data_IF_908033116810
#
_entry.id   IF_908033116810
#
_cell.length_a   1.000
_cell.length_b   1.000
_cell.length_c   1.000
_cell.angle_alpha   90.00
_cell.angle_beta   90.00
_cell.angle_gamma   90.00
#
_symmetry.space_group_name_H-M   'P 1'
#
loop_
_entity.id
_entity.type
_entity.pdbx_description
1 polymer ?
#
# COMPACT_ATOMS: atom_id res chain seq x y z
N UNK A 1 48.85 29.29 -11.91
CA UNK A 1 47.91 27.74 -11.79
C UNK A 1 46.39 28.42 -10.95
N UNK A 2 45.86 28.06 -12.11
CA UNK A 2 44.00 28.50 -11.73
C UNK A 2 43.12 27.29 -11.51
N UNK A 3 42.29 27.44 -10.22
CA UNK A 3 42.00 27.02 -9.72
C UNK A 3 40.23 26.35 -10.50
N UNK A 4 40.05 25.33 -11.07
CA UNK A 4 38.45 24.70 -11.67
C UNK A 4 37.63 24.96 -10.59
N UNK A 5 36.57 25.97 -10.56
CA UNK A 5 35.32 25.88 -9.64
C UNK A 5 34.30 25.31 -10.43
N UNK A 6 34.10 23.96 -9.77
CA UNK A 6 33.04 22.41 -10.32
C UNK A 6 31.44 24.08 -10.08
N UNK A 7 30.72 23.65 -11.09
CA UNK A 7 29.49 24.40 -11.30
C UNK A 7 28.72 23.30 -10.63
N UNK A 8 27.55 23.51 -9.66
CA UNK A 8 26.76 22.62 -9.41
C UNK A 8 25.80 22.63 -10.45
N UNK A 9 25.70 21.24 -11.36
CA UNK A 9 24.82 20.82 -12.10
C UNK A 9 23.07 20.88 -11.36
N UNK A 10 22.61 21.94 -10.98
CA UNK A 10 21.54 22.00 -10.67
C UNK A 10 20.52 20.57 -11.44
N UNK A 11 19.54 19.30 -10.62
CA UNK A 11 18.75 18.47 -10.89
C UNK A 11 17.79 19.26 -11.49
N UNK A 12 17.29 19.36 -12.51
CA UNK A 12 16.10 19.89 -13.05
C UNK A 12 15.00 19.37 -11.61
N UNK A 13 13.72 19.75 -11.14
CA UNK A 13 13.20 20.23 -10.08
C UNK A 13 12.36 19.15 -10.60
N UNK A 14 12.24 17.56 -10.14
CA UNK A 14 11.22 16.72 -10.04
C UNK A 14 10.17 16.74 -10.18
N UNK A 15 8.78 17.08 -10.93
CA UNK A 15 7.90 17.59 -10.89
C UNK A 15 7.12 16.82 -10.03
N UNK A 16 6.65 17.77 -8.84
CA UNK A 16 6.30 17.18 -7.35
C UNK A 16 4.32 16.69 -7.55
N UNK A 17 4.66 15.29 -8.41
CA UNK A 17 3.45 14.78 -8.21
C UNK A 17 2.75 14.73 -6.73
N UNK A 18 1.45 14.96 -6.28
CA UNK A 18 1.33 14.68 -4.93
C UNK A 18 0.85 12.61 -5.00
N UNK A 19 2.00 12.12 -4.42
CA UNK A 19 1.83 10.93 -4.52
C UNK A 19 1.56 10.75 -2.61
N UNK A 20 0.56 9.92 -2.99
CA UNK A 20 -0.25 9.94 -1.08
C UNK A 20 1.43 9.02 -1.11
N UNK A 21 1.88 9.16 0.70
CA UNK A 21 2.48 8.65 1.47
C UNK A 21 2.75 6.85 1.39
N UNK A 22 1.77 6.33 0.85
CA UNK A 22 1.47 5.26 0.87
C UNK A 22 1.96 4.41 -0.40
N UNK A 23 1.64 5.33 -1.40
CA UNK A 23 2.46 4.80 -2.96
C UNK A 23 3.62 5.32 -2.91
N UNK A 24 4.62 6.70 -2.71
CA UNK A 24 5.59 6.87 -2.47
C UNK A 24 7.21 5.77 -2.76
N UNK A 25 7.63 5.76 -3.65
CA UNK A 25 8.75 5.16 -3.83
C UNK A 25 8.21 3.26 -3.85
N UNK A 26 7.03 3.04 -4.34
CA UNK A 26 6.48 1.36 -4.53
C UNK A 26 6.75 1.30 -6.20
N UNK A 27 7.11 0.03 -6.52
CA UNK A 27 7.56 0.05 -8.14
C UNK A 27 6.42 -0.40 -8.65
N UNK A 28 5.31 -0.61 -8.38
CA UNK A 28 4.22 -0.33 -9.03
C UNK A 28 3.11 0.84 -8.62
N UNK A 29 2.36 1.28 -9.20
CA UNK A 29 1.01 2.14 -9.11
C UNK A 29 0.03 1.24 -8.41
N UNK A 30 0.05 -0.18 -8.60
CA UNK A 30 -1.54 -1.03 -8.57
C UNK A 30 -1.55 -1.69 -7.12
N UNK A 31 -0.07 -1.36 -6.40
CA UNK A 31 -0.01 -1.56 -4.82
C UNK A 31 -0.08 -0.21 -3.42
N UNK A 32 -0.92 -0.39 -2.49
CA UNK A 32 -0.92 0.18 -1.84
C UNK A 32 -0.45 -0.39 -0.39
N UNK A 33 0.76 0.26 0.50
CA UNK A 33 0.93 -0.31 1.73
C UNK A 33 -0.22 0.12 2.39
N UNK A 34 -1.17 -0.92 3.19
CA UNK A 34 -1.43 -0.64 4.71
C UNK A 34 -1.00 -1.55 5.79
N UNK A 35 -1.53 -1.27 6.78
CA UNK A 35 -0.73 -1.77 8.27
C UNK A 35 -2.55 -1.93 8.50
N UNK A 36 -2.57 -3.74 9.11
CA UNK A 36 -3.49 -4.66 9.48
C UNK A 36 -3.34 -4.61 10.87
N UNK A 37 -3.97 -4.80 12.04
CA UNK A 37 -3.95 -5.18 13.14
C UNK A 37 -4.39 -6.87 13.16
N UNK A 38 -3.83 -7.97 13.57
CA UNK A 38 -3.92 -9.41 13.26
C UNK A 38 -3.91 -10.24 14.38
N UNK A 39 -4.26 -11.40 14.53
CA UNK A 39 -4.50 -12.59 15.72
C UNK A 39 -2.96 -13.29 15.69
N UNK A 40 -1.97 -13.35 16.46
CA UNK A 40 -0.82 -13.87 16.70
C UNK A 40 -0.84 -14.95 15.55
N UNK A 41 -1.75 -15.77 16.43
CA UNK A 41 -1.94 -17.30 15.98
C UNK A 41 -1.96 -17.63 14.22
N UNK A 42 -3.03 -16.68 13.93
CA UNK A 42 -2.99 -16.73 12.29
C UNK A 42 -1.58 -16.25 11.27
N UNK A 43 -1.00 -14.99 12.40
CA UNK A 43 0.29 -14.51 11.43
C UNK A 43 1.46 -15.62 12.03
N UNK A 44 1.78 -16.38 12.46
CA UNK A 44 2.35 -17.53 13.44
C UNK A 44 1.91 -18.38 11.62
N UNK A 45 1.16 -19.26 11.58
CA UNK A 45 0.37 -20.05 10.29
C UNK A 45 0.86 -19.34 9.08
N UNK A 46 0.54 -17.73 8.97
CA UNK A 46 0.57 -17.83 7.85
C UNK A 46 2.49 -18.02 6.92
N UNK A 47 3.07 -17.14 8.19
CA UNK A 47 4.49 -17.41 8.01
C UNK A 47 5.36 -18.70 7.71
N UNK A 48 4.61 -19.91 8.84
CA UNK A 48 5.29 -21.21 8.34
C UNK A 48 4.63 -21.57 7.27
N UNK A 49 3.65 -21.47 6.56
CA UNK A 49 2.88 -21.35 4.92
C UNK A 49 3.95 -21.16 3.64
N UNK A 50 4.21 -19.78 4.15
CA UNK A 50 5.23 -18.82 3.28
C UNK A 50 6.21 -19.37 3.61
N UNK A 51 6.95 -20.08 4.53
CA UNK A 51 8.22 -20.60 4.47
C UNK A 51 8.55 -22.02 3.59
N UNK A 52 7.61 -23.14 4.31
CA UNK A 52 7.12 -24.17 3.04
C UNK A 52 7.24 -24.36 1.54
N UNK A 53 6.22 -23.30 1.21
CA UNK A 53 5.77 -23.08 -0.05
C UNK A 53 6.87 -22.01 -0.35
N UNK A 54 8.04 -21.70 0.15
CA UNK A 54 8.85 -20.83 -0.78
C UNK A 54 8.50 -19.37 -0.68
N UNK A 55 7.90 -19.36 -0.71
CA UNK A 55 6.91 -17.88 -1.22
C UNK A 55 7.11 -16.24 -0.67
N UNK A 56 7.27 -15.03 -1.02
CA UNK A 56 7.21 -13.88 0.17
C UNK A 56 5.90 -14.00 0.86
N UNK A 57 5.76 -13.91 2.09
CA UNK A 57 4.67 -13.69 3.08
C UNK A 57 4.00 -12.63 2.22
N UNK A 58 3.88 -11.63 1.55
CA UNK A 58 3.03 -10.28 1.13
C UNK A 58 2.55 -11.41 -0.12
N UNK A 59 2.98 -12.01 -0.81
CA UNK A 59 2.25 -13.09 -1.97
C UNK A 59 1.15 -14.05 -1.25
N UNK A 60 1.89 -14.64 -0.58
CA UNK A 60 1.12 -15.50 0.72
C UNK A 60 -0.38 -14.77 0.76
N UNK A 61 -0.43 -13.88 1.54
CA UNK A 61 -1.16 -12.87 1.78
C UNK A 61 -2.17 -12.47 0.71
N UNK A 62 -1.54 -11.96 -0.28
CA UNK A 62 -2.16 -11.58 -1.76
C UNK A 62 -3.29 -12.61 -2.04
N UNK A 63 -2.46 -13.95 -2.15
CA UNK A 63 -3.05 -15.17 -2.38
C UNK A 63 -4.56 -15.37 -1.83
N UNK A 64 -3.98 -15.70 -0.22
CA UNK A 64 -5.20 -15.67 0.68
C UNK A 64 -6.47 -14.87 0.51
N UNK A 65 -6.08 -13.50 0.28
CA UNK A 65 -7.15 -12.46 -0.01
C UNK A 65 -7.61 -12.38 -1.07
N UNK A 66 -7.46 -12.64 -1.85
CA UNK A 66 -8.01 -13.37 -3.44
C UNK A 66 -8.82 -14.37 -3.53
N UNK A 67 -8.30 -15.13 -3.17
CA UNK A 67 -9.16 -16.70 -2.80
C UNK A 67 -10.67 -16.45 -1.87
N UNK A 68 -10.08 -16.02 -0.94
CA UNK A 68 -11.66 -15.07 -0.17
C UNK A 68 -12.36 -14.22 -0.93
N UNK A 69 -11.63 -13.16 -1.87
CA UNK A 69 -12.57 -12.35 -2.43
C UNK A 69 -13.64 -12.97 -3.53
N UNK A 70 -12.63 -13.98 -4.33
CA UNK A 70 -13.51 -15.19 -5.20
C UNK A 70 -14.85 -15.95 -4.67
N UNK A 71 -14.00 -16.17 -3.11
CA UNK A 71 -15.34 -17.29 -2.67
C UNK A 71 -16.04 -16.74 -2.47
N UNK A 72 -16.21 -15.19 -1.73
CA UNK A 72 -17.51 -14.29 -2.00
C UNK A 72 -18.35 -13.81 -2.80
N UNK A 73 -17.66 -14.05 -4.07
CA UNK A 73 -18.18 -13.68 -5.18
C UNK A 73 -18.77 -14.71 -5.82
N UNK A 74 -18.60 -15.44 -5.88
CA UNK A 74 -19.13 -17.13 -5.64
C UNK A 74 -20.34 -17.64 -5.18
N UNK A 75 -20.48 -17.25 -4.02
CA UNK A 75 -21.33 -17.45 -2.79
C UNK A 75 -22.51 -16.15 -2.91
N UNK A 76 -22.22 -14.93 -3.41
CA UNK A 76 -23.12 -13.91 -3.36
C UNK A 76 -23.19 -13.02 -4.06
N UNK A 77 -22.56 -13.20 -5.33
CA UNK A 77 -22.61 -12.47 -6.33
C UNK A 77 -21.46 -11.22 -6.94
N UNK A 78 -21.68 -10.47 -7.30
CA UNK A 78 -21.25 -9.61 -7.89
C UNK A 78 -20.53 -8.70 -6.01
N UNK A 79 -19.59 -7.80 -6.10
CA UNK A 79 -19.50 -7.50 -4.64
C UNK A 79 -19.77 -5.93 -5.27
N UNK A 80 -20.70 -5.34 -4.25
CA UNK A 80 -21.06 -3.84 -4.68
C UNK A 80 -19.96 -3.24 -3.89
N UNK A 81 -20.16 -1.70 -5.20
CA UNK A 81 -19.43 -0.92 -4.82
C UNK A 81 -19.99 -0.09 -3.33
N UNK A 82 -19.00 0.10 -2.45
CA UNK A 82 -19.19 1.37 -1.71
C UNK A 82 -19.89 2.47 -1.94
N UNK A 83 -21.19 3.24 -1.10
CA UNK A 83 -21.20 4.64 -1.58
C UNK A 83 -20.38 5.88 -1.56
N UNK A 84 -20.45 6.44 -2.82
CA UNK A 84 -18.91 7.82 -2.57
C UNK A 84 -18.72 8.42 -1.48
N UNK A 85 -20.57 8.94 -0.94
CA UNK A 85 -20.23 9.51 0.47
C UNK A 85 -19.11 8.84 0.98
N UNK A 86 -19.60 7.28 1.55
CA UNK A 86 -18.63 7.12 2.56
C UNK A 86 -17.40 6.90 2.37
N UNK A 87 -16.95 6.92 0.98
CA UNK A 87 -15.42 6.87 0.56
C UNK A 87 -14.87 8.39 0.51
N UNK A 88 -15.59 9.25 0.47
CA UNK A 88 -14.73 10.42 0.66
C UNK A 88 -14.96 11.02 2.17
N UNK A 89 -15.90 10.55 2.98
CA UNK A 89 -16.09 10.34 4.29
C UNK A 89 -14.74 9.83 5.24
N UNK A 90 -14.28 8.78 4.32
CA UNK A 90 -12.95 7.70 4.92
C UNK A 90 -11.75 8.44 4.53
N UNK A 91 -11.67 8.91 3.22
CA UNK A 91 -10.41 9.95 3.02
C UNK A 91 -10.69 11.11 3.62
N UNK A 92 -11.37 12.04 4.46
CA UNK A 92 -11.20 12.59 5.66
C UNK A 92 -11.02 12.51 6.59
N UNK A 93 -11.34 11.21 7.66
CA UNK A 93 -10.59 10.82 8.55
C UNK A 93 -9.14 10.13 7.99
N UNK A 94 -8.44 10.09 6.98
CA UNK A 94 -7.58 9.97 7.20
C UNK A 94 -6.53 10.79 6.79
N UNK A 95 -7.18 12.09 6.48
CA UNK A 95 -6.25 13.14 6.41
C UNK A 95 -6.74 13.95 7.96
N UNK A 96 -7.58 13.63 8.96
CA UNK A 96 -7.96 14.61 9.90
C UNK A 96 -7.01 13.81 10.33
N UNK A 97 -6.37 13.05 11.03
CA UNK A 97 -5.17 12.36 11.71
C UNK A 97 -3.87 12.79 11.46
N UNK A 98 -3.77 13.44 10.02
CA UNK A 98 -2.03 14.18 9.55
C UNK A 98 -2.17 15.81 10.03
N UNK A 99 -3.03 16.21 10.33
CA UNK A 99 -2.94 17.64 10.98
C UNK A 99 -2.94 17.59 12.65
N UNK A 100 -2.78 17.01 13.21
CA UNK A 100 -2.88 16.91 14.52
C UNK A 100 -1.23 16.74 15.02
N UNK A 101 -0.37 16.55 13.86
CA UNK A 101 0.64 17.02 14.16
C UNK A 101 1.65 17.91 13.98
N UNK A 102 1.16 19.21 13.67
CA UNK A 102 1.62 20.37 13.42
C UNK A 102 1.59 21.44 14.71
#
# INVERSE_FOLDING_TARGET
MAKATKSKTATPPTPEFEVSSTKKGLSSPDYDRETFIVRVDLMEKIKDVAYWDRQLLKETIEMALSSFIDGYEKSNGIIKSRPDEVKEREKLRSNSGRKRKE
#
